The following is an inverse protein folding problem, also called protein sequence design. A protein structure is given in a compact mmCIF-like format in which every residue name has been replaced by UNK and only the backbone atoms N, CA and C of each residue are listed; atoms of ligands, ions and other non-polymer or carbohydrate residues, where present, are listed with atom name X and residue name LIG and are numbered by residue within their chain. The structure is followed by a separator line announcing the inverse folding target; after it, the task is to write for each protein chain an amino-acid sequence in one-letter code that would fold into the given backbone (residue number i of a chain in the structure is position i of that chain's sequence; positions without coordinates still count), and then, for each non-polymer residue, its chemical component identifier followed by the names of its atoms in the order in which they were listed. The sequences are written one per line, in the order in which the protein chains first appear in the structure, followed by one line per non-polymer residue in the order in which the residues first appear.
data_IF_921118796885
#
_entry.id   IF_921118796885
#
_cell.length_a   1.000
_cell.length_b   1.000
_cell.length_c   1.000
_cell.angle_alpha   90.00
_cell.angle_beta   90.00
_cell.angle_gamma   90.00
#
_symmetry.space_group_name_H-M   'P 1'
#
loop_
_entity.id
_entity.type
_entity.pdbx_description
1 polymer ?
#
# COMPACT_ATOMS: atom_id res chain seq x y z
N UNK A 1 36.64 -18.17 18.99
CA UNK A 1 36.67 -18.50 18.09
C UNK A 1 36.34 -17.48 16.94
N UNK A 2 36.68 -16.92 15.88
CA UNK A 2 35.15 -15.93 15.36
C UNK A 2 34.27 -15.78 14.36
N UNK A 3 33.32 -16.07 14.88
CA UNK A 3 31.78 -17.21 14.41
C UNK A 3 31.52 -16.23 13.24
N UNK A 4 32.37 -15.09 13.14
CA UNK A 4 32.32 -15.08 11.73
C UNK A 4 32.80 -15.49 10.19
N UNK A 5 33.65 -16.35 10.52
CA UNK A 5 33.90 -17.06 9.40
C UNK A 5 33.48 -18.22 8.69
N UNK A 6 31.94 -18.82 9.55
CA UNK A 6 31.31 -19.82 9.54
C UNK A 6 30.52 -19.71 8.22
N UNK A 7 30.20 -20.42 6.51
CA UNK A 7 29.52 -20.16 5.67
C UNK A 7 27.88 -20.28 6.01
N UNK A 8 27.69 -21.41 6.94
CA UNK A 8 25.98 -21.59 7.32
C UNK A 8 26.34 -20.54 8.55
N UNK A 9 26.82 -19.69 9.19
CA UNK A 9 26.17 -18.11 9.88
C UNK A 9 25.89 -17.05 9.38
N UNK A 10 26.80 -17.04 8.11
CA UNK A 10 26.39 -16.10 6.66
C UNK A 10 25.19 -16.06 6.01
N UNK A 11 24.95 -17.80 5.58
CA UNK A 11 23.67 -18.05 5.12
C UNK A 11 22.30 -17.84 5.69
N UNK A 12 22.46 -17.99 7.79
CA UNK A 12 21.47 -17.75 8.41
C UNK A 12 21.55 -16.39 8.80
N UNK A 13 22.45 -15.40 9.15
CA UNK A 13 22.38 -13.78 8.65
C UNK A 13 21.73 -13.77 7.72
N UNK A 14 22.05 -14.48 6.33
CA UNK A 14 21.56 -13.41 5.34
C UNK A 14 20.10 -13.71 5.12
N UNK A 15 19.84 -14.85 5.63
CA UNK A 15 18.26 -15.08 5.77
C UNK A 15 17.49 -14.68 6.34
N UNK A 16 18.20 -14.42 7.43
CA UNK A 16 17.53 -13.71 8.83
C UNK A 16 16.90 -11.68 7.80
N UNK A 17 18.31 -11.53 7.36
CA UNK A 17 18.01 -10.13 7.06
C UNK A 17 17.55 -10.15 5.81
N UNK A 18 17.35 -10.88 5.19
CA UNK A 18 15.91 -11.12 4.07
C UNK A 18 14.82 -10.80 4.12
N UNK A 19 14.65 -12.10 5.67
CA UNK A 19 13.33 -12.39 5.97
C UNK A 19 12.61 -10.76 7.29
N UNK A 20 13.77 -9.99 7.74
CA UNK A 20 13.79 -9.24 8.32
C UNK A 20 13.68 -7.42 7.42
N UNK A 21 13.82 -7.65 6.02
CA UNK A 21 13.69 -6.93 4.98
C UNK A 21 12.15 -7.21 4.30
N UNK A 22 11.59 -8.50 4.08
CA UNK A 22 10.29 -8.79 3.95
C UNK A 22 9.07 -8.05 4.90
N UNK A 23 9.86 -8.02 6.60
CA UNK A 23 9.02 -7.74 7.35
C UNK A 23 8.14 -6.21 7.34
N UNK A 24 7.46 -5.90 7.47
CA UNK A 24 6.56 -4.91 7.19
C UNK A 24 7.21 -3.61 7.98
N UNK A 25 6.80 -3.77 9.41
CA UNK A 25 7.50 -2.85 9.91
C UNK A 25 8.94 -2.20 10.28
N UNK A 26 9.99 -3.54 9.69
CA UNK A 26 11.51 -3.37 9.69
C UNK A 26 11.54 -2.15 7.96
N UNK A 27 10.65 -2.69 7.26
CA UNK A 27 11.08 -1.94 5.61
C UNK A 27 10.44 -0.50 5.56
N UNK A 28 9.29 -0.24 6.46
CA UNK A 28 9.17 1.62 7.14
C UNK A 28 9.78 1.85 7.67
N UNK A 29 11.07 1.26 8.97
CA UNK A 29 11.61 2.29 9.78
C UNK A 29 12.70 2.25 8.85
N UNK A 30 13.39 0.97 7.98
CA UNK A 30 14.41 1.38 6.93
C UNK A 30 14.70 2.45 6.21
N UNK A 31 13.33 2.72 5.32
CA UNK A 31 12.82 3.74 4.58
C UNK A 31 13.03 5.04 5.52
N UNK A 32 12.59 5.54 6.28
CA UNK A 32 13.02 6.47 7.68
C UNK A 32 13.81 6.81 8.06
N UNK A 33 14.60 5.93 8.10
CA UNK A 33 16.25 5.73 8.53
C UNK A 33 17.06 5.91 7.74
N UNK A 34 16.80 6.07 6.05
CA UNK A 34 17.63 6.11 5.16
C UNK A 34 17.20 7.68 4.60
N UNK A 35 16.06 7.61 4.46
CA UNK A 35 15.33 9.16 3.93
C UNK A 35 16.16 10.11 5.33
N UNK A 36 16.18 10.18 6.15
CA UNK A 36 16.70 11.00 7.18
C UNK A 36 18.43 10.85 7.58
N UNK A 37 18.22 9.80 7.23
CA UNK A 37 20.20 9.37 7.55
C UNK A 37 21.24 10.04 6.96
N UNK A 38 20.40 10.60 5.46
CA UNK A 38 21.47 10.93 4.18
C UNK A 38 21.60 12.62 5.07
N UNK A 39 20.40 13.55 4.56
CA UNK A 39 20.27 14.68 5.34
C UNK A 39 21.93 14.69 6.71
N UNK A 40 21.35 13.57 7.49
CA UNK A 40 22.19 13.78 8.44
C UNK A 40 23.50 13.73 8.65
N UNK A 41 23.95 12.47 7.83
CA UNK A 41 25.62 12.27 7.66
C UNK A 41 25.82 13.47 6.39
N UNK A 42 25.21 14.08 5.95
CA UNK A 42 25.89 15.59 4.86
C UNK A 42 25.95 16.96 5.70
N UNK A 43 24.81 17.13 6.83
CA UNK A 43 25.54 18.14 7.73
C UNK A 43 25.97 17.40 8.67
N UNK A 44 26.18 16.82 9.34
CA UNK A 44 27.25 16.40 10.25
C UNK A 44 28.55 16.41 9.39
N UNK A 45 28.50 15.73 8.02
CA UNK A 45 29.93 16.04 7.82
C UNK A 45 30.14 17.78 7.31
N UNK A 46 29.39 18.37 6.87
CA UNK A 46 29.02 19.76 6.71
C UNK A 46 29.43 20.49 8.31
N UNK A 47 29.43 20.45 9.32
CA UNK A 47 29.24 20.60 10.70
C UNK A 47 30.51 20.43 10.87
N UNK A 48 31.28 19.13 10.69
CA UNK A 48 32.66 18.82 10.76
C UNK A 48 33.64 19.67 10.08
N UNK A 49 33.86 20.63 9.03
CA UNK A 49 34.33 21.00 8.27
C UNK A 49 34.38 22.33 8.62
N UNK A 50 33.48 23.19 9.56
CA UNK A 50 33.37 24.52 10.26
C UNK A 50 34.36 24.44 11.41
N UNK A 51 34.47 25.56 11.61
CA UNK A 51 35.49 26.14 12.39
C UNK A 51 34.64 25.81 13.97
N UNK A 52 34.93 25.29 14.79
CA UNK A 52 33.57 25.47 16.08
C UNK A 52 33.38 26.87 16.46
N UNK A 53 32.15 27.05 16.77
CA UNK A 53 31.36 28.14 17.54
C UNK A 53 31.49 29.37 16.28
N UNK A 54 31.27 29.06 14.61
CA UNK A 54 31.53 30.06 13.96
C UNK A 54 29.31 29.92 13.81
N UNK A 55 28.63 31.16 13.27
CA UNK A 55 27.49 31.40 12.90
C UNK A 55 26.49 30.18 12.55
N UNK A 56 27.35 29.98 11.32
CA UNK A 56 27.57 28.74 10.07
C UNK A 56 27.63 27.55 11.11
N UNK A 57 28.37 27.27 12.13
CA UNK A 57 28.31 25.68 12.67
C UNK A 57 27.06 25.99 13.69
N UNK A 58 26.85 26.84 14.25
CA UNK A 58 25.52 26.66 15.33
C UNK A 58 24.29 26.67 14.27
N UNK A 59 24.32 27.14 13.29
CA UNK A 59 22.81 27.38 12.42
C UNK A 59 22.86 25.82 11.99
N UNK A 60 23.76 24.85 11.52
CA UNK A 60 23.83 23.51 11.19
C UNK A 60 23.94 22.95 12.55
N UNK A 61 24.54 23.01 13.74
CA UNK A 61 23.89 22.23 15.05
C UNK A 61 22.37 22.12 15.41
N UNK A 62 22.10 23.56 15.33
CA UNK A 62 20.29 23.47 15.25
C UNK A 62 20.11 22.52 14.13
N UNK A 63 20.11 22.85 12.75
CA UNK A 63 19.12 22.11 11.38
C UNK A 63 19.82 20.21 11.86
N UNK A 64 20.93 19.99 13.03
CA UNK A 64 20.90 18.55 12.99
C UNK A 64 20.01 18.29 14.40
N UNK A 65 19.67 18.98 15.35
CA UNK A 65 18.74 18.96 16.29
C UNK A 65 17.18 18.87 15.86
N UNK A 66 17.02 19.80 14.76
CA UNK A 66 15.56 19.39 14.26
C UNK A 66 15.11 17.81 13.34
N UNK A 67 16.42 17.68 12.88
CA UNK A 67 16.45 16.00 11.85
C UNK A 67 16.36 15.15 13.01
N UNK A 68 17.06 15.33 14.03
CA UNK A 68 16.98 14.05 15.03
C UNK A 68 15.41 14.64 15.81
N UNK A 69 15.06 15.24 15.90
CA UNK A 69 14.10 15.69 16.71
C UNK A 69 12.81 15.05 15.90
N UNK A 70 12.92 15.66 14.43
CA UNK A 70 11.76 14.98 13.25
C UNK A 70 11.90 13.43 13.03
N UNK A 71 13.16 13.04 13.31
CA UNK A 71 12.95 11.51 13.44
C UNK A 71 12.37 10.70 14.84
N UNK A 72 12.83 11.27 15.95
CA UNK A 72 12.24 10.64 16.93
C UNK A 72 10.76 10.80 16.89
N UNK A 73 10.43 12.26 16.78
CA UNK A 73 8.41 12.11 15.95
C UNK A 73 8.18 10.85 15.15
N UNK A 74 9.12 10.67 13.94
CA UNK A 74 8.42 9.98 12.97
C UNK A 74 8.69 8.38 13.76
N UNK A 75 9.14 8.24 14.77
CA UNK A 75 9.52 6.64 15.05
C UNK A 75 8.48 6.42 16.25
N UNK A 76 7.69 7.69 16.57
CA UNK A 76 6.09 7.66 17.42
C UNK A 76 5.25 7.42 16.55
N UNK A 77 5.09 8.07 15.01
CA UNK A 77 4.00 7.79 14.00
C UNK A 77 4.36 6.54 13.80
N UNK A 78 4.78 5.73 13.51
CA UNK A 78 5.30 4.21 12.97
C UNK A 78 4.24 3.15 13.35
N UNK A 79 3.99 2.97 14.42
CA UNK A 79 2.66 2.34 14.84
C UNK A 79 1.68 2.46 13.99
N UNK A 80 1.21 3.75 14.29
CA UNK A 80 0.33 4.41 13.60
C UNK A 80 -0.01 4.26 11.72
N UNK A 81 0.95 4.24 11.13
CA UNK A 81 1.80 3.85 10.28
C UNK A 81 1.31 1.91 9.04
N UNK A 82 2.15 1.49 10.18
CA UNK A 82 1.93 -0.15 9.85
C UNK A 82 0.65 -0.27 9.87
N UNK A 83 -0.29 0.13 10.92
CA UNK A 83 -2.08 -0.20 11.26
C UNK A 83 -2.62 0.50 9.86
N UNK A 84 -2.15 1.16 9.23
CA UNK A 84 -2.66 1.77 8.32
C UNK A 84 -2.70 1.20 6.98
N UNK A 85 -1.48 0.81 6.97
CA UNK A 85 -0.99 0.26 5.73
C UNK A 85 -1.44 -1.64 5.54
N UNK A 86 -1.67 -1.94 6.63
CA UNK A 86 -2.21 -3.53 7.37
C UNK A 86 -3.47 -3.32 6.86
N UNK A 87 -4.45 -2.39 7.21
CA UNK A 87 -5.61 -2.33 6.88
C UNK A 87 -6.02 -2.05 5.78
N UNK A 88 -5.61 -1.42 4.88
CA UNK A 88 -5.82 -1.03 3.23
C UNK A 88 -5.13 -2.09 2.45
N UNK A 89 -3.91 -3.35 3.18
CA UNK A 89 -3.72 -4.31 2.49
C UNK A 89 -4.36 -5.49 2.71
N UNK A 90 -4.99 -5.07 3.89
CA UNK A 90 -5.89 -6.40 4.05
C UNK A 90 -7.64 -6.44 3.44
N UNK A 91 -7.84 -5.02 3.90
CA UNK A 91 -9.23 -4.81 2.50
C UNK A 91 -9.24 -5.05 1.26
N UNK A 92 -7.49 -4.29 0.46
CA UNK A 92 -7.52 -4.85 -0.82
C UNK A 92 -7.45 -6.12 -1.11
N UNK A 93 -6.91 -7.08 -0.24
CA UNK A 93 -6.77 -8.81 -0.66
C UNK A 93 -8.35 -8.81 -0.72
N UNK A 94 -9.26 -8.82 0.38
CA UNK A 94 -10.41 -8.90 0.23
C UNK A 94 -11.57 -8.70 -0.81
N UNK A 95 -11.34 -7.30 -1.09
CA UNK A 95 -11.61 -6.69 -2.44
C UNK A 95 -11.11 -8.01 -3.56
N UNK A 96 -10.13 -8.32 -3.66
CA UNK A 96 -9.62 -9.54 -4.54
C UNK A 96 -10.26 -10.69 -4.77
N UNK A 97 -10.62 -11.25 -3.53
CA UNK A 97 -11.15 -12.25 -3.01
C UNK A 97 -12.49 -12.13 -3.14
N UNK A 98 -13.54 -11.08 -3.74
CA UNK A 98 -14.55 -10.75 -4.12
C UNK A 98 -15.40 -10.52 -2.54
N UNK A 99 -14.86 -10.65 -1.47
CA UNK A 99 -15.35 -10.23 -0.04
C UNK A 99 -15.47 -8.62 0.28
N UNK A 100 -16.04 -8.47 -0.66
CA UNK A 100 -16.60 -6.36 -0.28
C UNK A 100 -17.03 -6.29 0.72
N UNK A 101 -18.29 -6.92 1.21
CA UNK A 101 -18.51 -6.46 2.27
C UNK A 101 -17.70 -6.54 3.82
N UNK A 102 -16.91 -7.49 3.71
CA UNK A 102 -15.53 -7.48 4.83
C UNK A 102 -14.45 -6.63 4.59
N UNK A 103 -14.64 -6.27 3.28
CA UNK A 103 -13.45 -5.06 3.02
C UNK A 103 -13.77 -3.84 3.50
N UNK A 104 -14.74 -3.60 3.44
CA UNK A 104 -15.56 -2.30 3.98
C UNK A 104 -15.83 -2.07 5.13
N UNK A 105 -16.23 -2.72 5.83
CA UNK A 105 -15.92 -3.65 7.52
C UNK A 105 -14.45 -2.82 7.92
N UNK A 106 -12.98 -3.85 6.98
CA UNK A 106 -12.12 -3.70 7.35
C UNK A 106 -11.69 -2.08 7.26
N UNK A 107 -11.79 -1.45 6.13
CA UNK A 107 -11.47 -0.12 5.82
C UNK A 107 -12.07 1.41 6.69
N UNK A 108 -13.68 0.35 7.50
CA UNK A 108 -13.65 1.72 8.65
C UNK A 108 -13.19 1.65 9.40
N UNK A 109 -11.99 0.68 9.92
CA UNK A 109 -11.05 0.97 10.97
C UNK A 109 -9.74 1.97 10.46
N UNK A 110 -9.95 2.40 9.61
CA UNK A 110 -8.99 4.02 8.97
C UNK A 110 -10.04 4.95 9.43
N UNK A 111 -11.21 5.22 10.05
CA UNK A 111 -11.47 5.71 10.77
C UNK A 111 -11.65 6.18 11.78
N UNK A 112 -11.46 5.36 12.63
CA UNK A 112 -10.80 4.85 14.03
C UNK A 112 -9.36 6.01 14.48
N UNK A 113 -8.25 5.62 13.20
CA UNK A 113 -7.21 6.29 13.20
C UNK A 113 -7.27 7.60 12.58
N UNK A 114 -8.51 8.47 12.94
CA UNK A 114 -8.87 9.56 12.22
C UNK A 114 -8.47 10.25 10.37
N UNK A 115 -8.22 8.58 9.76
CA UNK A 115 -8.31 8.90 8.47
C UNK A 115 -10.07 8.71 7.98
N UNK A 116 -10.67 9.51 7.83
CA UNK A 116 -12.04 9.47 7.63
C UNK A 116 -11.91 9.67 6.04
N UNK A 117 -11.25 10.48 5.31
CA UNK A 117 -10.67 10.59 3.53
C UNK A 117 -10.73 9.98 3.00
N UNK A 118 -9.29 8.61 3.56
CA UNK A 118 -8.92 7.72 3.27
C UNK A 118 -9.95 6.51 2.93
N UNK A 119 -10.80 6.60 4.16
CA UNK A 119 -11.66 5.71 4.87
C UNK A 119 -13.13 5.47 3.83
N UNK A 120 -13.38 6.90 3.55
CA UNK A 120 -14.40 7.29 2.61
C UNK A 120 -13.82 6.69 1.38
N UNK A 121 -12.67 7.25 0.60
CA UNK A 121 -11.87 6.80 -0.48
C UNK A 121 -12.22 5.39 -0.36
N UNK A 122 -11.57 4.69 0.32
CA UNK A 122 -11.71 3.17 0.20
C UNK A 122 -12.81 2.53 0.08
N UNK A 123 -13.52 2.70 1.04
CA UNK A 123 -14.92 2.43 1.28
C UNK A 123 -15.64 2.48 -0.78
N UNK A 124 -15.78 3.30 -1.11
CA UNK A 124 -16.18 4.04 -2.21
C UNK A 124 -15.70 2.98 -3.61
N UNK A 125 -14.15 3.00 -3.38
CA UNK A 125 -13.64 2.14 -4.36
C UNK A 125 -14.09 0.69 -4.06
N UNK A 126 -14.33 0.34 -3.07
CA UNK A 126 -14.64 -1.53 -2.90
C UNK A 126 -16.11 -1.52 -3.18
N UNK A 127 -17.11 -0.40 -2.89
CA UNK A 127 -18.33 -0.15 -3.35
C UNK A 127 -18.55 -0.01 -4.93
N UNK A 128 -18.37 0.25 -5.45
CA UNK A 128 -17.97 0.39 -7.16
C UNK A 128 -17.47 -0.67 -7.84
N UNK A 129 -16.67 -1.31 -6.68
CA UNK A 129 -16.09 -2.77 -7.39
C UNK A 129 -17.18 -4.35 -7.11
N UNK A 130 -18.14 -3.50 -6.12
CA UNK A 130 -19.18 -4.66 -5.68
C UNK A 130 -20.32 -4.25 -6.66
N UNK A 131 -20.02 -3.44 -6.75
CA UNK A 131 -21.50 -3.01 -8.15
C UNK A 131 -21.01 -3.63 -9.27
N UNK A 132 -20.19 -3.09 -9.81
CA UNK A 132 -19.56 -3.70 -11.41
C UNK A 132 -19.88 -5.57 -11.09
N UNK A 133 -19.18 -6.12 -9.97
CA UNK A 133 -19.27 -7.37 -9.90
C UNK A 133 -20.60 -8.29 -9.93
N UNK A 134 -21.68 -7.38 -9.60
CA UNK A 134 -23.10 -7.81 -9.07
C UNK A 134 -23.61 -7.71 -10.72
N UNK A 135 -23.35 -6.59 -11.57
CA UNK A 135 -23.95 -6.44 -12.86
C UNK A 135 -23.42 -7.35 -13.75
N UNK A 136 -21.82 -7.31 -13.25
CA UNK A 136 -21.13 -8.88 -14.36
C UNK A 136 -21.96 -10.28 -14.47
N UNK A 137 -22.00 -10.11 -13.09
CA UNK A 137 -23.20 -11.54 -12.71
C UNK A 137 -24.46 -11.75 -13.17
N UNK A 138 -25.32 -10.76 -13.38
CA UNK A 138 -26.61 -10.20 -14.02
C UNK A 138 -26.38 -10.12 -15.74
N UNK A 139 -25.19 -9.93 -15.77
CA UNK A 139 -25.07 -10.01 -17.52
C UNK A 139 -24.80 -10.88 -18.11
N UNK A 140 -23.85 -12.25 -16.68
CA UNK A 140 -23.93 -13.53 -17.33
C UNK A 140 -25.26 -14.37 -17.05
N UNK A 141 -26.07 -14.16 -16.44
CA UNK A 141 -27.13 -14.82 -16.05
C UNK A 141 -28.47 -14.26 -17.28
N UNK A 142 -28.42 -13.01 -17.55
CA UNK A 142 -29.18 -12.79 -18.73
C UNK A 142 -28.29 -13.64 -20.09
N UNK A 143 -27.65 -13.64 -20.51
CA UNK A 143 -26.66 -14.77 -21.49
C UNK A 143 -27.52 -16.04 -21.46
N UNK A 144 -27.22 -16.85 -20.01
CA UNK A 144 -27.98 -17.88 -19.84
C UNK A 144 -29.08 -18.04 -19.96
N UNK A 145 -29.95 -17.06 -20.16
CA UNK A 145 -31.46 -17.06 -19.95
C UNK A 145 -31.44 -17.14 -21.56
N UNK A 146 -31.00 -16.42 -22.16
CA UNK A 146 -30.54 -16.58 -23.97
C UNK A 146 -31.14 -15.37 -24.47
N UNK A 147 -31.11 -14.26 -23.34
CA UNK A 147 -31.61 -12.25 -23.60
C UNK A 147 -30.19 -11.95 -24.02
N UNK A 148 -29.57 -12.09 -25.08
CA UNK A 148 -28.57 -11.13 -25.39
C UNK A 148 -28.44 -9.97 -25.51
N UNK A 149 -29.23 -9.27 -25.69
CA UNK A 149 -29.41 -8.07 -26.16
C UNK A 149 -29.15 -7.12 -24.38
N UNK A 150 -30.36 -7.98 -23.43
CA UNK A 150 -30.40 -7.09 -22.06
C UNK A 150 -29.03 -7.28 -21.89
N UNK A 151 -28.21 -8.39 -22.04
CA UNK A 151 -27.05 -8.99 -21.20
C UNK A 151 -26.08 -7.98 -21.49
N UNK A 152 -25.96 -7.35 -22.81
CA UNK A 152 -24.72 -6.36 -23.82
C UNK A 152 -24.98 -5.37 -22.49
N UNK A 153 -26.64 -4.46 -22.62
CA UNK A 153 -26.58 -3.39 -21.95
C UNK A 153 -25.98 -3.41 -20.40
N UNK A 154 -26.05 -4.19 -19.97
CA UNK A 154 -25.78 -4.25 -18.47
C UNK A 154 -24.43 -4.58 -18.28
N UNK A 155 -23.73 -5.30 -19.40
CA UNK A 155 -22.52 -5.23 -19.36
C UNK A 155 -21.56 -3.99 -19.94
N UNK A 156 -21.99 -3.57 -21.02
CA UNK A 156 -21.49 -1.58 -21.23
C UNK A 156 -21.78 -0.99 -20.29
N UNK A 157 -23.22 -0.81 -19.39
CA UNK A 157 -22.57 -0.43 -17.85
C UNK A 157 -21.97 -0.21 -16.85
N UNK A 158 -20.93 -1.14 -16.85
CA UNK A 158 -19.70 -1.77 -16.23
C UNK A 158 -18.61 -0.80 -16.39
N UNK A 159 -17.86 0.12 -15.91
CA UNK A 159 -16.83 0.95 -15.95
C UNK A 159 -15.59 0.06 -16.02
N UNK A 160 -15.11 0.20 -16.88
CA UNK A 160 -13.72 -0.12 -17.44
C UNK A 160 -12.81 -0.58 -16.85
N UNK A 161 -12.30 0.57 -16.04
CA UNK A 161 -11.27 0.36 -14.70
C UNK A 161 -11.59 -0.60 -13.38
N UNK A 162 -12.74 -1.03 -13.73
CA UNK A 162 -12.83 -2.12 -12.07
C UNK A 162 -12.35 -3.63 -13.02
N UNK A 163 -12.42 -4.26 -12.02
CA UNK A 163 -11.85 -5.77 -13.15
C UNK A 163 -13.05 -6.47 -13.33
N UNK A 164 -14.45 -6.30 -12.86
CA UNK A 164 -15.17 -6.50 -13.30
C UNK A 164 -15.45 -6.05 -15.16
N UNK A 165 -15.37 -4.76 -15.12
CA UNK A 165 -15.62 -4.82 -16.80
C UNK A 165 -14.43 -4.63 -17.67
N UNK A 166 -13.30 -4.96 -17.24
CA UNK A 166 -12.29 -5.94 -18.12
C UNK A 166 -12.70 -7.31 -18.10
N UNK A 167 -13.48 -8.41 -17.34
CA UNK A 167 -14.52 -9.34 -17.44
C UNK A 167 -15.83 -8.83 -18.63
N UNK A 168 -16.08 -8.35 -18.32
CA UNK A 168 -17.78 -7.25 -19.10
C UNK A 168 -17.13 -7.39 -20.95
N UNK A 169 -15.70 -6.44 -20.69
CA UNK A 169 -15.56 -6.31 -21.94
C UNK A 169 -15.10 -7.29 -23.13
N UNK A 170 -14.21 -8.51 -22.49
CA UNK A 170 -13.60 -9.92 -22.62
C UNK A 170 -15.07 -10.42 -22.96
N UNK A 171 -16.53 -10.79 -22.51
CA UNK A 171 -17.23 -11.25 -22.76
C UNK A 171 -18.16 -10.55 -23.66
N UNK A 172 -18.27 -9.45 -23.81
CA UNK A 172 -19.00 -8.91 -24.91
C UNK A 172 -17.99 -8.89 -26.26
N UNK A 173 -16.70 -9.03 -26.21
CA UNK A 173 -16.04 -9.11 -27.31
C UNK A 173 -16.41 -11.09 -28.00
N UNK A 174 -16.40 -11.75 -26.83
CA UNK A 174 -17.19 -13.16 -27.42
C UNK A 174 -18.26 -13.45 -27.87
N UNK A 175 -19.23 -12.80 -27.43
CA UNK A 175 -20.64 -12.58 -27.73
C UNK A 175 -20.55 -11.86 -29.31
N UNK A 176 -19.84 -10.93 -29.25
CA UNK A 176 -19.67 -10.47 -30.72
C UNK A 176 -19.05 -11.49 -32.01
N UNK A 177 -18.43 -12.08 -31.18
CA UNK A 177 -17.54 -13.11 -32.49
C UNK A 177 -18.88 -14.05 -32.54
N UNK A 178 -19.42 -14.29 -31.84
CA UNK A 178 -20.52 -15.89 -32.26
C UNK A 178 -19.80 -17.14 -31.32
N UNK A 179 -19.42 -16.97 -30.31
CA UNK A 179 -18.69 -18.25 -29.67
C UNK A 179 -19.70 -18.60 -28.62
N UNK A 180 -20.82 -18.03 -29.10
CA UNK A 180 -22.19 -18.50 -28.05
C UNK A 180 -22.27 -20.04 -27.79
#
# INVERSE_FOLDING_TARGET
MPVWHNPFFRLIAFAAAVAALLYMPTREFLKITFIMGIPFILLLGFNRRQQPWGIKWCLSAVLLFAVVAAYGYFLTELPERIEIRRIVSEGGALVAEGRYDEAINEYRKLGELGRQDKMQEKIAQAEEEKQAALNLERGKQLLSQGNKEAALQVLESIPEHTRAGHEAVKLIAAINRGDS
#
